data_IF_568900755336
#
_entry.id   IF_568900755336
#
_cell.length_a   1.000
_cell.length_b   1.000
_cell.length_c   1.000
_cell.angle_alpha   90.00
_cell.angle_beta   90.00
_cell.angle_gamma   90.00
#
_symmetry.space_group_name_H-M   'P 1'
#
loop_
_entity.id
_entity.type
_entity.pdbx_description
1 polymer ?
#
# COMPACT_ATOMS: atom_id res chain seq x y z
N UNK A 1 -43.98 -6.54 16.33
CA UNK A 1 -43.86 -5.31 16.61
C UNK A 1 -42.69 -4.77 17.36
N UNK A 2 -41.46 -4.17 17.26
CA UNK A 2 -40.55 -3.72 17.68
C UNK A 2 -40.76 -2.53 18.24
N UNK A 3 -40.83 -2.16 19.03
CA UNK A 3 -40.85 -0.52 19.40
C UNK A 3 -39.50 0.19 18.77
N UNK A 4 -40.09 1.69 18.60
CA UNK A 4 -39.62 2.66 17.90
C UNK A 4 -38.59 3.28 18.37
N UNK A 5 -38.22 3.21 19.78
CA UNK A 5 -37.25 3.83 20.63
C UNK A 5 -35.62 2.95 20.78
N UNK A 6 -35.54 1.90 20.19
CA UNK A 6 -34.56 1.31 20.94
C UNK A 6 -33.45 1.24 19.33
N UNK A 7 -33.86 2.16 18.08
CA UNK A 7 -33.06 2.25 17.25
C UNK A 7 -32.37 3.76 17.16
N UNK A 8 -32.67 4.81 17.93
CA UNK A 8 -32.19 5.81 18.01
C UNK A 8 -30.78 5.85 18.97
N UNK A 9 -31.59 4.63 20.45
CA UNK A 9 -30.13 4.61 21.41
C UNK A 9 -29.61 4.31 21.23
N UNK A 10 -29.15 3.30 19.95
CA UNK A 10 -27.83 2.37 19.51
C UNK A 10 -27.01 3.64 18.30
N UNK A 11 -27.94 4.23 17.79
CA UNK A 11 -27.12 5.21 16.45
C UNK A 11 -26.69 6.37 17.33
N UNK A 12 -27.03 6.57 18.23
CA UNK A 12 -26.16 8.05 19.44
C UNK A 12 -25.30 7.34 19.93
N UNK A 13 -25.27 6.36 20.68
CA UNK A 13 -24.16 5.07 21.48
C UNK A 13 -22.78 5.06 20.17
N UNK A 14 -23.38 4.34 18.79
CA UNK A 14 -22.46 4.26 17.53
C UNK A 14 -21.49 5.73 17.41
N UNK A 15 -22.63 6.45 17.39
CA UNK A 15 -21.67 8.20 17.24
C UNK A 15 -20.61 8.56 18.11
N UNK A 16 -21.16 8.52 19.19
CA UNK A 16 -20.22 9.16 20.39
C UNK A 16 -19.03 7.79 20.47
N UNK A 17 -18.91 6.63 20.30
CA UNK A 17 -18.23 5.77 20.08
C UNK A 17 -17.18 5.76 18.98
N UNK A 18 -17.12 6.86 17.58
CA UNK A 18 -16.47 7.14 16.38
C UNK A 18 -15.83 8.47 16.84
N UNK A 19 -16.29 9.77 17.74
CA UNK A 19 -15.61 10.63 17.97
C UNK A 19 -14.65 10.83 18.94
N UNK A 20 -14.52 9.61 19.89
CA UNK A 20 -13.52 9.16 20.60
C UNK A 20 -12.49 8.25 20.48
N UNK A 21 -11.89 8.77 19.13
CA UNK A 21 -10.71 7.65 19.03
C UNK A 21 -9.22 8.74 18.03
N UNK A 22 -8.78 9.34 19.86
CA UNK A 22 -7.18 9.89 19.85
C UNK A 22 -6.71 9.23 20.98
N UNK A 23 -6.21 8.21 20.37
CA UNK A 23 -5.29 7.68 21.29
C UNK A 23 -5.53 6.72 22.53
N UNK A 24 -5.15 5.32 22.49
CA UNK A 24 -4.62 4.65 23.56
C UNK A 24 -6.05 3.49 23.69
N UNK A 25 -5.94 2.01 23.47
CA UNK A 25 -6.43 1.12 24.22
C UNK A 25 -5.65 0.60 25.24
N UNK A 26 -6.13 0.84 26.65
CA UNK A 26 -6.11 -0.39 27.90
C UNK A 26 -7.31 -0.32 28.47
N UNK A 27 -8.03 -1.33 28.88
CA UNK A 27 -8.31 -2.45 29.92
C UNK A 27 -9.72 -3.16 29.54
N UNK A 28 -9.10 -4.50 30.24
CA UNK A 28 -9.84 -5.51 30.94
C UNK A 28 -11.31 -4.86 31.39
N UNK A 29 -12.45 -5.66 31.02
CA UNK A 29 -13.66 -5.39 31.51
C UNK A 29 -14.16 -6.64 32.26
N UNK A 30 -14.62 -6.53 33.82
CA UNK A 30 -15.23 -7.81 34.43
C UNK A 30 -16.36 -6.72 34.57
N UNK A 31 -17.28 -7.48 34.54
CA UNK A 31 -18.71 -6.89 34.89
C UNK A 31 -19.40 -7.52 36.14
N UNK A 32 -19.52 -6.68 36.82
CA UNK A 32 -20.16 -7.19 38.65
C UNK A 32 -21.59 -8.17 38.20
N UNK A 33 -21.65 -9.25 38.65
CA UNK A 33 -23.07 -10.14 38.44
C UNK A 33 -24.18 -10.44 37.44
N UNK A 34 -24.26 -11.09 36.69
CA UNK A 34 -24.98 -11.88 36.35
C UNK A 34 -24.18 -13.03 35.23
N UNK A 35 -24.07 -14.36 35.56
CA UNK A 35 -23.45 -15.16 35.08
C UNK A 35 -24.58 -15.65 34.36
N UNK A 36 -24.57 -14.84 32.60
CA UNK A 36 -25.62 -15.27 31.32
C UNK A 36 -24.96 -17.13 31.18
N UNK A 37 -25.34 -18.23 31.16
CA UNK A 37 -25.06 -19.29 30.58
C UNK A 37 -26.08 -19.55 29.58
N UNK A 38 -25.57 -19.61 28.72
CA UNK A 38 -26.48 -19.91 27.18
C UNK A 38 -26.31 -19.15 26.45
N UNK A 39 -25.96 -18.17 26.05
CA UNK A 39 -25.89 -17.31 24.82
C UNK A 39 -24.90 -17.20 24.31
N UNK A 40 -24.75 -18.63 23.34
CA UNK A 40 -24.45 -18.38 21.61
C UNK A 40 -24.64 -18.12 20.46
N UNK A 41 -24.02 -16.28 20.59
CA UNK A 41 -24.52 -15.69 19.48
C UNK A 41 -24.49 -16.60 18.19
N UNK A 42 -25.04 -16.81 16.98
CA UNK A 42 -24.87 -17.08 15.81
C UNK A 42 -23.48 -16.09 14.94
N UNK A 43 -22.82 -17.26 14.99
CA UNK A 43 -20.95 -17.14 14.83
C UNK A 43 -20.78 -16.63 13.17
N UNK A 44 -21.01 -15.18 13.29
CA UNK A 44 -20.47 -14.35 12.06
C UNK A 44 -19.00 -13.74 12.47
N UNK A 45 -18.43 -14.82 11.25
CA UNK A 45 -17.46 -14.57 11.28
C UNK A 45 -16.79 -13.75 10.79
N UNK A 46 -16.33 -12.56 11.54
CA UNK A 46 -15.56 -11.24 10.95
C UNK A 46 -14.41 -12.12 10.93
N UNK A 47 -14.49 -11.99 9.76
CA UNK A 47 -13.15 -12.51 9.38
C UNK A 47 -12.32 -10.92 8.78
N UNK A 48 -12.16 -10.25 10.07
CA UNK A 48 -10.93 -9.34 10.22
C UNK A 48 -9.67 -9.62 10.63
N UNK A 49 -8.95 -9.55 9.37
CA UNK A 49 -7.34 -9.71 10.21
C UNK A 49 -6.93 -8.92 11.15
N UNK A 50 -6.64 -9.69 12.01
CA UNK A 50 -6.03 -8.87 13.34
C UNK A 50 -4.48 -9.40 12.86
N UNK A 51 -4.17 -8.41 11.93
CA UNK A 51 -2.64 -7.99 12.07
C UNK A 51 -2.19 -6.57 13.08
N UNK A 52 -0.95 -6.79 13.13
CA UNK A 52 -0.37 -6.05 14.32
C UNK A 52 -0.95 -4.11 13.79
N UNK A 53 -1.65 -3.53 14.49
CA UNK A 53 -1.95 -2.23 14.22
C UNK A 53 -0.45 -1.77 13.38
N UNK A 54 -0.18 -1.22 11.71
CA UNK A 54 1.34 -0.58 11.83
C UNK A 54 0.94 0.49 12.40
N UNK A 55 3.01 0.32 12.71
CA UNK A 55 3.50 1.75 13.53
C UNK A 55 3.29 3.19 12.63
N UNK A 56 2.57 3.68 13.14
CA UNK A 56 2.35 5.39 12.60
C UNK A 56 3.19 5.67 11.96
N UNK A 57 3.30 5.73 10.47
CA UNK A 57 4.52 6.57 9.78
C UNK A 57 4.31 8.09 9.70
N UNK A 58 5.36 8.56 9.63
CA UNK A 58 5.22 10.03 8.94
C UNK A 58 5.57 10.21 7.50
N UNK A 59 5.14 11.12 7.30
CA UNK A 59 5.25 11.19 5.34
C UNK A 59 6.44 12.68 5.55
N UNK A 60 7.05 11.93 4.51
CA UNK A 60 8.38 13.26 4.17
C UNK A 60 8.86 13.72 3.30
N UNK A 61 8.01 15.08 2.66
CA UNK A 61 7.93 15.01 1.32
C UNK A 61 9.90 15.38 0.51
N UNK A 62 10.13 15.07 -0.42
CA UNK A 62 11.54 15.58 -0.81
C UNK A 62 10.65 16.55 -2.70
N UNK A 63 12.28 17.24 -2.55
CA UNK A 63 12.15 17.46 -4.47
C UNK A 63 12.05 16.27 -5.05
N UNK A 64 11.21 16.27 -6.19
CA UNK A 64 10.95 15.01 -6.95
C UNK A 64 12.32 14.94 -7.62
N UNK A 65 12.51 13.69 -7.82
CA UNK A 65 13.73 13.64 -8.18
C UNK A 65 14.03 12.08 -9.09
N UNK A 66 14.46 11.82 -9.66
CA UNK A 66 14.46 10.76 -10.94
C UNK A 66 15.30 9.63 -10.45
N UNK A 67 14.79 8.26 -10.10
CA UNK A 67 15.67 7.25 -10.00
C UNK A 67 15.32 6.04 -10.92
N UNK A 68 14.88 6.25 -11.53
CA UNK A 68 15.16 5.02 -12.86
C UNK A 68 14.17 5.70 -13.99
N UNK A 69 14.89 5.59 -15.48
CA UNK A 69 14.47 5.66 -16.78
C UNK A 69 15.41 4.96 -17.70
N UNK A 70 14.20 3.80 -18.43
CA UNK A 70 14.84 2.88 -18.79
C UNK A 70 15.27 2.70 -20.17
N UNK A 71 15.04 4.25 -20.66
CA UNK A 71 15.49 4.95 -22.03
C UNK A 71 16.97 5.20 -22.17
N UNK A 72 17.57 5.64 -20.87
CA UNK A 72 18.43 6.34 -20.94
C UNK A 72 19.63 5.58 -19.69
N UNK A 73 19.41 4.51 -19.31
CA UNK A 73 20.23 3.67 -18.25
C UNK A 73 20.08 4.55 -17.17
N UNK A 74 18.96 5.02 -16.39
CA UNK A 74 19.05 5.37 -15.09
C UNK A 74 18.24 4.74 -14.58
N UNK A 75 19.05 3.79 -13.03
CA UNK A 75 18.71 3.26 -12.04
C UNK A 75 18.56 2.24 -12.38
N UNK A 76 18.80 1.56 -13.34
CA UNK A 76 18.62 0.17 -14.57
C UNK A 76 19.44 -0.07 -16.03
N UNK A 77 19.23 -0.84 -16.02
CA UNK A 77 20.35 -1.13 -17.80
C UNK A 77 19.70 -0.51 -19.08
N UNK A 78 20.10 -0.01 -20.07
CA UNK A 78 18.77 0.65 -21.05
C UNK A 78 18.11 -0.56 -21.84
N UNK A 79 16.99 -0.51 -21.73
CA UNK A 79 16.13 -1.52 -22.59
C UNK A 79 14.62 -1.34 -21.80
N UNK A 80 13.84 -1.73 -22.94
CA UNK A 80 12.30 -2.40 -22.23
C UNK A 80 12.36 -3.08 -21.18
N UNK A 81 11.44 -3.10 -20.14
CA UNK A 81 11.01 -4.59 -19.06
C UNK A 81 10.22 -4.93 -20.38
N UNK A 82 10.61 -6.39 -20.31
CA UNK A 82 9.95 -7.55 -20.88
C UNK A 82 9.09 -7.94 -19.68
N UNK A 83 7.56 -8.18 -20.32
CA UNK A 83 6.39 -9.36 -20.02
C UNK A 83 6.87 -10.59 -19.14
N UNK A 84 6.35 -10.72 -17.86
CA UNK A 84 6.81 -11.40 -16.98
C UNK A 84 8.22 -11.07 -16.48
N UNK A 85 8.82 -10.42 -16.68
CA UNK A 85 10.23 -10.10 -15.29
C UNK A 85 9.96 -8.88 -14.96
N UNK A 86 10.88 -8.80 -13.64
CA UNK A 86 10.86 -7.99 -12.58
C UNK A 86 12.19 -7.03 -12.64
N UNK A 87 12.24 -5.76 -13.08
CA UNK A 87 12.93 -4.61 -12.38
C UNK A 87 13.30 -3.98 -11.07
N UNK A 88 14.44 -4.47 -10.57
CA UNK A 88 14.91 -4.59 -9.40
C UNK A 88 15.21 -2.82 -8.82
N UNK A 89 14.92 -2.16 -8.58
CA UNK A 89 15.19 -0.69 -7.90
C UNK A 89 15.79 -0.74 -6.80
N UNK A 90 16.78 0.35 -6.64
CA UNK A 90 17.53 0.89 -5.38
C UNK A 90 16.65 1.96 -5.25
N UNK A 91 15.87 1.95 -4.08
CA UNK A 91 15.45 3.20 -3.61
C UNK A 91 15.62 3.97 -2.17
N UNK A 92 16.87 3.11 -1.21
CA UNK A 92 17.02 3.40 -0.28
C UNK A 92 18.52 3.99 0.02
N UNK A 93 18.80 5.39 0.02
CA UNK A 93 20.01 5.74 0.49
C UNK A 93 20.47 6.49 -1.47
N UNK A 94 18.93 6.58 -2.04
CA UNK A 94 19.33 7.73 -3.56
C UNK A 94 18.13 8.95 -3.07
N UNK A 95 18.74 9.83 -3.82
CA UNK A 95 17.49 10.87 -4.01
C UNK A 95 17.20 11.62 -2.96
N UNK A 96 17.51 11.61 -1.59
CA UNK A 96 17.41 11.96 -0.49
C UNK A 96 16.62 10.78 0.43
N UNK A 97 16.15 10.00 -0.23
CA UNK A 97 15.55 8.58 1.00
C UNK A 97 16.56 8.20 2.09
N UNK A 98 15.94 8.54 3.09
CA UNK A 98 17.05 7.75 4.33
C UNK A 98 17.21 6.04 4.50
N UNK A 99 18.22 5.37 4.52
CA UNK A 99 18.13 4.02 4.57
C UNK A 99 16.92 3.56 5.71
N UNK A 100 16.27 3.72 6.79
CA UNK A 100 15.53 3.68 7.37
C UNK A 100 14.32 3.89 7.35
N UNK A 101 13.64 4.38 6.20
CA UNK A 101 12.70 4.61 5.23
C UNK A 101 11.80 3.55 5.02
N UNK A 102 10.36 3.11 5.26
CA UNK A 102 10.31 1.93 5.16
C UNK A 102 9.24 1.53 3.94
N UNK A 103 8.85 2.64 3.51
CA UNK A 103 7.69 2.97 1.87
C UNK A 103 8.02 4.26 1.21
N UNK A 104 8.17 4.19 0.18
CA UNK A 104 8.36 5.04 -0.91
C UNK A 104 7.84 5.67 -1.53
N UNK A 105 6.70 7.21 -1.79
CA UNK A 105 6.54 7.57 -2.43
C UNK A 105 6.68 7.81 -3.81
N UNK A 106 6.46 6.94 -5.15
CA UNK A 106 7.03 7.09 -6.75
C UNK A 106 5.94 7.75 -7.72
N UNK A 107 6.07 8.50 -8.30
CA UNK A 107 5.55 8.97 -9.93
C UNK A 107 6.16 7.71 -10.67
N UNK A 108 5.32 6.80 -10.84
CA UNK A 108 5.50 5.53 -11.74
C UNK A 108 4.81 5.99 -13.01
N UNK A 109 5.86 6.06 -14.16
CA UNK A 109 5.41 6.08 -15.69
C UNK A 109 5.60 5.09 -15.72
N UNK A 110 4.37 4.76 -17.36
CA UNK A 110 4.84 3.62 -18.10
C UNK A 110 4.93 4.26 -19.35
N UNK A 111 5.58 3.78 -20.52
CA UNK A 111 5.71 4.63 -22.04
C UNK A 111 6.26 3.12 -22.96
N UNK A 112 5.70 3.27 -24.39
CA UNK A 112 6.14 2.64 -25.49
C UNK A 112 5.66 1.16 -24.85
N UNK A 113 4.44 0.87 -24.35
CA UNK A 113 4.07 -0.28 -24.12
C UNK A 113 3.83 -1.13 -25.54
N UNK A 114 4.17 -2.44 -25.54
CA UNK A 114 4.12 -3.13 -26.84
C UNK A 114 2.66 -3.58 -26.96
N UNK A 115 1.93 -4.08 -25.21
CA UNK A 115 0.65 -4.73 -25.53
C UNK A 115 -0.10 -3.92 -24.58
N UNK A 116 -1.35 -4.25 -24.15
CA UNK A 116 -2.26 -3.49 -23.31
C UNK A 116 -1.88 -4.45 -22.00
N UNK A 117 -0.81 -3.60 -20.38
CA UNK A 117 -0.13 -4.65 -19.55
C UNK A 117 -0.47 -3.78 -18.41
N UNK A 118 0.19 -4.55 -17.31
CA UNK A 118 0.08 -4.14 -15.73
C UNK A 118 1.42 -3.87 -15.35
N UNK A 119 1.71 -2.69 -14.32
CA UNK A 119 3.20 -2.88 -13.60
C UNK A 119 2.71 -3.04 -12.17
N UNK A 120 2.62 -4.10 -11.70
CA UNK A 120 2.90 -4.60 -9.92
C UNK A 120 4.14 -4.11 -9.21
N UNK A 121 4.13 -3.11 -7.62
CA UNK A 121 5.36 -2.37 -7.60
C UNK A 121 5.19 -2.77 -6.49
N UNK A 122 5.88 -3.58 -5.70
CA UNK A 122 6.09 -4.21 -4.28
C UNK A 122 7.70 -4.64 -3.82
N UNK A 123 7.95 -4.76 -2.52
CA UNK A 123 9.45 -4.88 -1.32
C UNK A 123 10.18 -5.88 -2.24
N UNK A 124 11.13 -5.74 -2.51
CA UNK A 124 12.32 -6.88 -2.73
C UNK A 124 11.63 -8.17 -1.92
N UNK A 125 12.01 -8.83 -2.61
CA UNK A 125 12.03 -10.73 -1.53
C UNK A 125 11.01 -10.57 -0.75
N UNK A 126 9.63 -9.87 -1.30
CA UNK A 126 8.32 -10.29 -0.50
C UNK A 126 7.40 -10.87 -2.09
N UNK A 127 6.47 -11.51 -1.23
CA UNK A 127 5.20 -12.15 -2.36
C UNK A 127 4.47 -11.12 -3.00
N UNK A 128 4.71 -11.23 -4.83
CA UNK A 128 4.27 -10.37 -5.32
C UNK A 128 2.69 -10.13 -4.99
N UNK A 129 1.64 -8.63 -4.74
CA UNK A 129 0.60 -8.58 -4.64
C UNK A 129 -0.03 -8.55 -6.30
N UNK A 130 -1.62 -9.08 -5.99
CA UNK A 130 -2.25 -9.53 -7.60
C UNK A 130 -3.07 -7.97 -7.98
N UNK A 131 -2.66 -7.10 -7.16
CA UNK A 131 -2.70 -5.75 -7.77
C UNK A 131 -1.87 -5.26 -8.38
N UNK A 132 -2.12 -4.20 -9.21
CA UNK A 132 -1.57 -3.37 -10.56
C UNK A 132 -1.34 -2.12 -9.56
N UNK A 133 -0.11 -1.33 -9.69
CA UNK A 133 0.26 0.28 -9.31
C UNK A 133 -0.27 0.80 -10.80
N UNK A 134 0.18 0.41 -12.14
CA UNK A 134 -0.24 1.12 -12.98
C UNK A 134 -0.77 0.10 -14.20
N UNK A 135 -1.92 0.38 -14.53
CA UNK A 135 -2.09 0.01 -16.02
C UNK A 135 -1.83 0.79 -17.52
N UNK A 136 -1.17 -0.22 -18.15
CA UNK A 136 -0.79 0.95 -20.04
C UNK A 136 -1.45 0.10 -20.97
N UNK A 137 -2.39 1.45 -21.45
CA UNK A 137 -2.41 0.53 -22.82
C UNK A 137 -1.72 0.12 -24.22
N UNK A 138 -1.61 -0.57 -25.20
CA UNK A 138 -0.60 -0.32 -26.11
C UNK A 138 -0.20 0.70 -26.48
N UNK A 139 0.83 1.50 -26.70
CA UNK A 139 1.39 2.57 -27.09
C UNK A 139 1.09 3.99 -26.79
N UNK A 140 -0.25 3.93 -25.12
CA UNK A 140 -0.74 4.99 -24.45
C UNK A 140 0.38 5.27 -23.00
N UNK A 141 0.93 6.05 -22.84
CA UNK A 141 1.50 6.59 -21.77
C UNK A 141 0.41 6.60 -20.47
N UNK A 142 0.79 6.15 -19.44
CA UNK A 142 0.15 5.65 -18.40
C UNK A 142 1.07 6.40 -17.09
N UNK A 143 0.19 7.28 -16.13
CA UNK A 143 1.01 7.39 -14.50
C UNK A 143 0.64 7.38 -13.82
N UNK A 144 1.43 6.91 -12.76
CA UNK A 144 0.42 6.80 -11.37
C UNK A 144 1.36 7.69 -10.60
N UNK A 145 0.78 7.99 -8.98
CA UNK A 145 1.37 8.01 -7.48
C UNK A 145 1.18 6.76 -6.93
N UNK A 146 2.34 6.37 -6.55
CA UNK A 146 2.24 4.83 -5.99
C UNK A 146 2.98 4.73 -4.72
N UNK A 147 2.74 4.53 -3.51
CA UNK A 147 3.39 4.17 -2.18
C UNK A 147 3.44 2.83 -2.14
N UNK A 148 4.64 2.31 -2.05
CA UNK A 148 5.34 0.97 -2.56
C UNK A 148 6.07 0.54 -0.94
N UNK A 149 5.89 0.00 -0.16
CA UNK A 149 7.03 -0.67 0.91
C UNK A 149 8.27 -1.09 -0.03
N UNK A 150 9.44 -0.79 1.14
CA UNK A 150 11.06 -1.29 0.57
C UNK A 150 11.13 -2.49 0.78
N UNK A 151 11.94 -3.09 0.30
CA UNK A 151 12.40 -4.34 0.93
C UNK A 151 13.42 -4.32 1.98
N UNK A 152 13.74 -4.88 3.18
CA UNK A 152 14.94 -5.08 4.15
C UNK A 152 16.44 -4.59 3.47
N UNK A 153 16.52 -5.15 1.64
CA UNK A 153 17.81 -4.59 1.41
C UNK A 153 18.00 -2.94 0.89
N UNK A 154 16.73 -2.49 0.48
CA UNK A 154 16.41 -1.01 0.49
C UNK A 154 16.12 -0.90 -0.97
N UNK A 155 15.49 -1.73 -1.68
CA UNK A 155 14.82 -2.14 -2.91
C UNK A 155 13.19 -1.82 -3.21
N UNK A 156 12.95 -2.10 -4.13
CA UNK A 156 11.35 -2.18 -4.81
C UNK A 156 11.35 -2.98 -6.09
N UNK A 157 10.53 -3.82 -6.11
CA UNK A 157 10.38 -4.60 -7.05
C UNK A 157 8.90 -4.20 -8.61
N UNK A 158 9.38 -4.06 -9.62
CA UNK A 158 8.44 -3.28 -10.63
C UNK A 158 8.33 -4.63 -11.79
N UNK A 159 7.11 -5.20 -11.25
CA UNK A 159 6.93 -6.70 -12.64
C UNK A 159 6.30 -5.74 -13.77
N UNK A 160 6.32 -6.31 -14.67
CA UNK A 160 5.89 -6.44 -16.04
C UNK A 160 4.98 -7.53 -16.01
N UNK A 161 3.90 -7.18 -16.40
CA UNK A 161 2.92 -8.64 -16.54
C UNK A 161 3.20 -8.88 -17.90
N UNK A 162 2.80 -8.11 -19.15
CA UNK A 162 2.71 -8.77 -20.50
C UNK A 162 3.46 -7.71 -21.41
N UNK A 163 3.94 -7.50 -22.39
CA UNK A 163 4.36 -6.52 -23.90
C UNK A 163 5.66 -6.44 -22.99
N UNK A 164 6.75 -5.81 -23.79
CA UNK A 164 7.46 -5.10 -23.47
C UNK A 164 6.82 -3.37 -23.23
N UNK A 165 7.83 -2.65 -22.18
CA UNK A 165 7.73 -0.93 -22.06
C UNK A 165 9.02 -0.32 -21.35
N UNK A 166 8.65 0.70 -21.32
CA UNK A 166 9.83 1.53 -20.92
C UNK A 166 9.16 2.21 -19.56
N UNK A 167 9.79 2.24 -18.42
CA UNK A 167 9.21 2.71 -16.84
C UNK A 167 10.21 3.77 -16.59
N UNK A 168 9.62 5.02 -16.34
CA UNK A 168 9.95 5.60 -15.35
C UNK A 168 9.22 6.10 -13.87
N UNK A 169 11.05 5.99 -13.02
CA UNK A 169 10.17 6.47 -11.83
C UNK A 169 11.07 7.86 -11.20
N UNK A 170 9.86 8.66 -10.56
CA UNK A 170 10.88 9.83 -9.87
C UNK A 170 10.10 9.62 -7.87
N UNK A 171 11.12 9.44 -7.27
CA UNK A 171 11.21 9.35 -5.62
C UNK A 171 10.56 11.05 -5.53
N UNK A 172 8.82 10.63 -4.94
CA UNK A 172 8.17 12.36 -4.07
C UNK A 172 8.36 12.82 -2.99
N UNK A 173 9.24 11.30 -1.59
CA UNK A 173 9.37 11.15 -0.63
C UNK A 173 9.25 10.12 0.00
N UNK A 174 9.15 9.67 1.29
CA UNK A 174 9.21 8.23 2.02
C UNK A 174 8.56 8.13 3.39
N UNK A 175 7.73 7.50 3.82
CA UNK A 175 7.64 7.48 5.09
C UNK A 175 8.34 6.65 6.26
N UNK A 176 8.31 6.69 7.14
CA UNK A 176 9.41 6.65 8.78
C UNK A 176 8.66 6.75 9.64
#
# INVERSE_FOLDING_TARGET
MIKTGYVRQLVQQMKTVMEVTRGTFLRHWTVPGEQLDGFQPPARRWLGYYGEAPTPTSYFPLAPAHVLDTRYAVGAPKGQLDGGKVLRLKVLGVAGVPVGARTVLLSLTALNATANTAVTAFAENTARPAGAAVEAGRGLPATVRVEVPVGSDGYVDLYNQAGSMDLLADVQGYYA
#
